data_IF_402876477640
#
_entry.id   IF_402876477640
#
_cell.length_a   1.000
_cell.length_b   1.000
_cell.length_c   1.000
_cell.angle_alpha   90.00
_cell.angle_beta   90.00
_cell.angle_gamma   90.00
#
_symmetry.space_group_name_H-M   'P 1'
#
loop_
_entity.id
_entity.type
_entity.pdbx_description
1 polymer ?
#
# COMPACT_ATOMS: atom_id res chain seq x y z
N UNK A 1 1.23 -40.11 14.27
CA UNK A 1 0.58 -40.00 13.45
C UNK A 1 -0.87 -39.46 13.16
N UNK A 2 -1.70 -39.87 13.51
CA UNK A 2 -3.08 -39.44 13.25
C UNK A 2 -3.04 -37.80 14.19
N UNK A 3 -2.90 -37.93 15.49
CA UNK A 3 -2.37 -36.54 16.11
C UNK A 3 -1.95 -35.49 15.39
N UNK A 4 -0.78 -36.04 14.67
CA UNK A 4 0.18 -35.03 14.07
C UNK A 4 -0.40 -34.57 12.64
N UNK A 5 -1.02 -35.29 11.95
CA UNK A 5 -1.88 -34.97 10.48
C UNK A 5 -3.22 -34.22 10.78
N UNK A 6 -3.75 -34.57 12.00
CA UNK A 6 -5.02 -33.31 13.04
C UNK A 6 -4.39 -31.92 12.86
N UNK A 7 -3.36 -32.14 13.53
CA UNK A 7 -2.63 -31.07 13.95
C UNK A 7 -2.20 -29.85 12.97
N UNK A 8 -1.68 -30.66 12.11
CA UNK A 8 -1.26 -30.04 10.60
C UNK A 8 -2.39 -29.27 10.01
N UNK A 9 -3.49 -29.92 9.79
CA UNK A 9 -4.45 -29.77 9.09
C UNK A 9 -5.55 -28.66 10.16
N UNK A 10 -5.44 -28.63 11.13
CA UNK A 10 -5.57 -27.38 12.00
C UNK A 10 -4.83 -26.46 12.12
N UNK A 11 -3.67 -26.41 11.72
CA UNK A 11 -2.79 -25.05 11.65
C UNK A 11 -2.90 -24.66 10.36
N UNK A 12 -2.99 -25.61 9.23
CA UNK A 12 -3.47 -25.06 7.89
C UNK A 12 -4.70 -24.32 7.94
N UNK A 13 -6.11 -24.93 8.09
CA UNK A 13 -7.23 -24.31 8.08
C UNK A 13 -7.09 -22.67 9.13
N UNK A 14 -6.41 -22.19 9.87
CA UNK A 14 -6.27 -21.31 10.80
C UNK A 14 -5.50 -20.09 10.43
N UNK A 15 -4.25 -20.78 9.49
CA UNK A 15 -3.62 -19.73 8.54
C UNK A 15 -4.55 -19.40 7.64
N UNK A 16 -5.44 -20.09 7.00
CA UNK A 16 -6.07 -19.66 5.79
C UNK A 16 -7.43 -18.32 6.39
N UNK A 17 -7.37 -18.84 7.46
CA UNK A 17 -8.61 -17.57 8.46
C UNK A 17 -8.42 -16.70 8.48
N UNK A 18 -6.49 -16.96 8.75
CA UNK A 18 -6.12 -15.36 9.08
C UNK A 18 -5.80 -14.39 7.98
N UNK A 19 -5.41 -15.16 6.64
CA UNK A 19 -5.08 -14.35 5.44
C UNK A 19 -6.44 -13.90 5.08
N UNK A 20 -7.22 -14.91 5.05
CA UNK A 20 -8.53 -14.16 4.87
C UNK A 20 -9.31 -12.95 5.51
N UNK A 21 -9.00 -13.13 6.38
CA UNK A 21 -9.09 -11.98 7.29
C UNK A 21 -8.26 -10.46 7.13
N UNK A 22 -6.84 -11.00 7.18
CA UNK A 22 -5.87 -9.75 6.93
C UNK A 22 -6.23 -9.24 5.17
N UNK A 23 -6.73 -9.85 4.08
CA UNK A 23 -7.41 -9.76 2.80
C UNK A 23 -8.22 -8.39 2.94
N UNK A 24 -9.53 -9.32 4.07
CA UNK A 24 -10.59 -8.74 4.22
C UNK A 24 -10.13 -7.10 4.85
N UNK A 25 -9.60 -6.67 5.88
CA UNK A 25 -9.31 -5.89 6.49
C UNK A 25 -8.33 -4.82 5.80
N UNK A 26 -7.52 -5.63 5.11
CA UNK A 26 -6.77 -4.28 3.72
C UNK A 26 -7.67 -3.79 2.73
N UNK A 27 -8.55 -4.52 2.23
CA UNK A 27 -9.48 -4.05 1.15
C UNK A 27 -10.44 -2.83 1.95
N UNK A 28 -11.09 -3.37 3.13
CA UNK A 28 -12.08 -2.19 3.82
C UNK A 28 -11.06 -0.98 4.47
N UNK A 29 -10.03 -1.18 4.51
CA UNK A 29 -9.37 -0.19 4.68
C UNK A 29 -8.94 0.99 3.42
N UNK A 30 -8.46 0.08 2.34
CA UNK A 30 -8.36 0.57 1.36
C UNK A 30 -9.55 1.43 0.46
N UNK A 31 -10.71 0.77 0.70
CA UNK A 31 -11.93 1.51 0.13
C UNK A 31 -11.93 2.91 0.91
N UNK A 32 -12.01 2.65 2.17
CA UNK A 32 -12.38 3.76 2.87
C UNK A 32 -11.34 5.57 2.91
N UNK A 33 -10.17 4.91 2.51
CA UNK A 33 -8.69 5.60 2.40
C UNK A 33 -9.12 6.49 1.20
N UNK A 34 -10.01 5.66 0.43
CA UNK A 34 -10.50 6.05 -1.60
C UNK A 34 -11.52 6.92 -1.34
N UNK A 35 -12.58 6.65 -0.35
CA UNK A 35 -13.80 7.79 -0.67
C UNK A 35 -13.56 8.49 0.17
N UNK A 36 -12.45 8.47 1.54
CA UNK A 36 -12.18 10.00 1.92
C UNK A 36 -11.61 10.57 0.92
N UNK A 37 -10.17 10.57 -0.03
CA UNK A 37 -9.96 11.12 -0.58
C UNK A 37 -10.47 11.89 -1.53
N UNK A 38 -11.37 11.04 -2.35
CA UNK A 38 -12.64 11.43 -2.85
C UNK A 38 -13.70 12.38 -3.14
N UNK A 39 -13.84 12.40 -1.37
CA UNK A 39 -14.70 13.50 -0.73
C UNK A 39 -13.50 14.75 -0.33
N UNK A 40 -12.46 14.90 0.02
CA UNK A 40 -11.46 15.98 0.37
C UNK A 40 -11.16 16.59 -0.93
N UNK A 41 -11.12 15.61 -2.29
CA UNK A 41 -10.36 16.34 -3.48
C UNK A 41 -11.55 16.75 -4.65
N UNK A 42 -12.97 16.35 -4.33
CA UNK A 42 -13.64 16.53 -5.73
C UNK A 42 -14.01 17.04 -6.66
N UNK A 43 -13.58 18.55 -5.86
CA UNK A 43 -13.19 20.03 -7.06
C UNK A 43 -12.33 20.37 -7.53
N UNK A 44 -10.99 19.22 -6.93
CA UNK A 44 -9.86 18.99 -7.75
C UNK A 44 -9.76 17.74 -8.79
N UNK A 45 -10.49 16.40 -8.59
CA UNK A 45 -10.51 15.44 -9.56
C UNK A 45 -11.43 15.83 -10.46
N UNK A 46 -11.03 15.19 -11.84
CA UNK A 46 -12.01 15.08 -13.09
C UNK A 46 -12.80 14.54 -13.06
N UNK A 47 -14.32 14.73 -13.66
CA UNK A 47 -15.30 13.44 -13.21
C UNK A 47 -15.31 12.44 -13.93
N UNK A 48 -14.62 11.97 -15.08
CA UNK A 48 -13.88 10.75 -15.33
C UNK A 48 -13.06 9.90 -14.68
N UNK A 49 -11.98 10.80 -13.85
CA UNK A 49 -10.88 9.85 -12.92
C UNK A 49 -11.95 9.72 -11.46
N UNK A 50 -13.35 10.32 -11.20
CA UNK A 50 -13.99 10.21 -9.96
C UNK A 50 -14.38 8.89 -10.33
N UNK A 51 -15.36 9.30 -11.89
CA UNK A 51 -16.24 7.31 -11.92
C UNK A 51 -15.30 6.41 -11.69
N UNK A 52 -14.02 6.54 -12.04
CA UNK A 52 -13.35 5.66 -12.85
C UNK A 52 -12.85 4.98 -11.14
N UNK A 53 -12.73 5.78 -10.02
CA UNK A 53 -12.26 5.37 -8.80
C UNK A 53 -13.47 4.67 -7.98
N UNK A 54 -14.88 5.33 -8.01
CA UNK A 54 -16.14 4.80 -7.77
C UNK A 54 -16.09 3.25 -7.98
N UNK A 55 -16.02 3.19 -9.60
CA UNK A 55 -16.28 1.51 -9.85
C UNK A 55 -15.60 1.34 -9.64
N UNK A 56 -13.55 1.33 -9.33
CA UNK A 56 -13.10 0.19 -8.66
C UNK A 56 -13.82 0.24 -7.18
N UNK A 57 -13.68 1.31 -6.38
CA UNK A 57 -14.32 0.97 -4.28
C UNK A 57 -15.93 -0.25 -4.83
N UNK A 58 -16.64 0.00 -5.84
CA UNK A 58 -17.80 -0.91 -5.86
C UNK A 58 -17.25 -2.41 -6.03
N UNK A 59 -16.66 -2.46 -7.10
CA UNK A 59 -15.74 -3.90 -7.05
C UNK A 59 -15.37 -4.32 -6.02
N UNK A 60 -14.46 -3.68 -5.26
CA UNK A 60 -13.59 -3.88 -3.94
C UNK A 60 -15.18 -4.46 -3.10
N UNK A 61 -15.93 -3.48 -3.08
CA UNK A 61 -16.70 -3.91 -2.41
C UNK A 61 -18.17 -4.95 -2.65
N UNK A 62 -18.05 -5.61 -3.85
CA UNK A 62 -18.95 -6.51 -3.94
C UNK A 62 -17.73 -7.75 -3.90
N UNK A 63 -16.47 -7.74 -3.85
CA UNK A 63 -15.41 -8.66 -3.81
C UNK A 63 -15.66 -9.18 -2.56
N UNK A 64 -15.94 -8.12 -1.38
CA UNK A 64 -15.88 -8.93 0.19
C UNK A 64 -16.89 -9.22 0.09
N UNK A 65 -18.17 -8.75 -0.42
CA UNK A 65 -19.28 -9.60 -0.41
C UNK A 65 -19.10 -11.39 -0.29
N UNK A 66 -18.23 -11.35 -1.61
CA UNK A 66 -17.62 -13.03 -1.62
C UNK A 66 -16.54 -13.60 -0.81
N UNK A 67 -16.67 -14.73 -0.66
CA UNK A 67 -16.00 -15.61 0.32
C UNK A 67 -14.03 -15.81 -0.38
N UNK A 68 -13.74 -14.97 -1.69
CA UNK A 68 -12.92 -15.53 -2.74
C UNK A 68 -11.76 -14.81 -2.64
N UNK A 69 -10.70 -15.34 -1.63
CA UNK A 69 -9.87 -13.93 -1.31
C UNK A 69 -8.82 -13.97 -2.19
N UNK A 70 -8.82 -14.50 -3.60
CA UNK A 70 -8.15 -13.79 -4.84
C UNK A 70 -8.77 -13.03 -5.43
N UNK A 71 -9.99 -13.04 -5.20
CA UNK A 71 -11.22 -12.20 -5.89
C UNK A 71 -10.82 -10.66 -5.23
N UNK A 72 -10.89 -11.04 -4.09
CA UNK A 72 -11.14 -9.73 -3.11
C UNK A 72 -9.24 -8.86 -3.23
N UNK A 73 -8.05 -9.63 -3.18
CA UNK A 73 -6.92 -9.25 -3.80
C UNK A 73 -6.44 -8.50 -5.32
N UNK A 74 -7.41 -9.26 -5.88
CA UNK A 74 -6.88 -8.47 -7.32
C UNK A 74 -8.24 -7.04 -7.50
N UNK A 75 -9.24 -7.05 -7.08
CA UNK A 75 -9.85 -6.20 -6.55
C UNK A 75 -9.29 -4.84 -5.97
N UNK A 76 -8.73 -5.43 -4.74
CA UNK A 76 -7.72 -4.03 -3.96
C UNK A 76 -6.79 -4.06 -5.04
N UNK A 77 -5.93 -4.44 -5.37
CA UNK A 77 -5.07 -4.23 -6.45
C UNK A 77 -4.68 -3.34 -7.61
N UNK A 78 -6.08 -3.61 -8.06
CA UNK A 78 -6.75 -2.96 -9.64
C UNK A 78 -7.28 -1.54 -8.62
N UNK A 79 -7.84 -1.20 -7.75
CA UNK A 79 -8.59 0.23 -6.92
C UNK A 79 -6.86 0.78 -6.70
N UNK A 80 -6.14 0.06 -5.83
CA UNK A 80 -4.77 0.78 -6.05
C UNK A 80 -4.20 1.25 -6.78
N UNK A 81 -4.41 0.78 -8.11
CA UNK A 81 -3.14 1.04 -9.43
C UNK A 81 -3.95 2.44 -9.55
N UNK A 82 -5.48 2.37 -9.44
CA UNK A 82 -6.28 3.76 -9.71
C UNK A 82 -6.20 4.76 -8.76
N UNK A 83 -6.29 4.34 -7.73
CA UNK A 83 -5.53 5.33 -7.03
C UNK A 83 -4.28 6.02 -7.11
N UNK A 84 -3.41 4.95 -6.91
CA UNK A 84 -1.83 6.10 -7.25
C UNK A 84 -1.93 6.90 -8.31
N UNK A 85 -2.42 6.33 -9.87
CA UNK A 85 -2.55 6.81 -11.06
C UNK A 85 -3.18 8.52 -11.04
N UNK A 86 -4.05 8.37 -9.89
CA UNK A 86 -5.00 9.60 -9.59
C UNK A 86 -4.28 10.73 -9.03
N UNK A 87 -3.59 10.31 -8.08
CA UNK A 87 -2.95 10.52 -6.61
C UNK A 87 -1.58 11.69 -7.06
N UNK A 88 -1.02 10.43 -8.84
CA UNK A 88 0.13 10.99 -9.15
C UNK A 88 -0.34 12.58 -9.63
N UNK A 89 -1.46 12.16 -10.92
CA UNK A 89 -2.11 13.19 -11.37
C UNK A 89 -2.20 14.76 -10.82
N UNK A 90 -3.00 14.24 -9.42
CA UNK A 90 -3.22 15.13 -8.54
C UNK A 90 -2.12 16.41 -8.13
N UNK A 91 -1.10 15.30 -7.86
CA UNK A 91 -0.06 15.58 -7.34
C UNK A 91 0.95 16.90 -8.24
N UNK A 92 0.58 16.25 -9.91
CA UNK A 92 1.62 16.96 -10.73
C UNK A 92 1.00 18.14 -10.97
N UNK A 93 -0.77 18.10 -10.95
CA UNK A 93 -1.59 19.19 -11.31
C UNK A 93 -1.56 20.72 -10.10
N UNK A 94 -1.26 19.94 -8.71
CA UNK A 94 -0.90 20.97 -7.96
C UNK A 94 0.65 21.14 -7.65
N UNK A 95 1.45 20.40 -8.55
CA UNK A 95 3.08 20.97 -8.63
C UNK A 95 3.38 22.19 -9.79
N UNK A 96 1.71 22.22 -10.69
CA UNK A 96 2.21 23.19 -11.39
C UNK A 96 1.35 24.18 -11.24
N UNK A 97 0.41 23.68 -10.23
CA UNK A 97 -0.08 25.57 -9.38
C UNK A 97 0.20 25.82 -8.21
N UNK A 98 1.15 25.04 -8.04
CA UNK A 98 1.45 25.67 -6.53
C UNK A 98 2.94 25.73 -5.90
N UNK A 99 3.71 26.81 -6.47
CA UNK A 99 5.22 26.91 -6.17
C UNK A 99 4.73 27.64 -4.55
N UNK A 100 4.03 27.48 -4.03
CA UNK A 100 2.96 27.88 -2.46
C UNK A 100 2.04 27.05 -2.06
N UNK A 101 2.60 26.14 -0.82
CA UNK A 101 1.67 25.19 -0.02
C UNK A 101 2.09 23.41 -0.15
N UNK A 102 3.25 23.30 0.13
CA UNK A 102 3.05 22.20 1.22
C UNK A 102 2.11 21.27 1.31
N UNK A 103 1.88 20.28 1.19
CA UNK A 103 1.25 19.17 2.13
C UNK A 103 0.34 17.93 1.95
N UNK A 104 0.95 17.46 0.95
CA UNK A 104 0.30 16.04 0.63
C UNK A 104 0.99 15.00 1.04
N UNK A 105 1.87 14.89 2.42
CA UNK A 105 2.32 13.72 2.94
C UNK A 105 1.55 12.70 3.56
N UNK A 106 0.95 11.93 3.20
CA UNK A 106 0.16 11.19 4.00
C UNK A 106 -0.52 10.16 3.43
N UNK A 107 0.16 9.16 2.39
CA UNK A 107 0.63 8.18 2.13
C UNK A 107 0.97 7.37 3.12
N UNK A 108 -0.13 7.00 4.20
CA UNK A 108 0.14 6.26 5.10
C UNK A 108 0.74 4.37 4.57
N UNK A 109 2.07 4.52 4.59
CA UNK A 109 2.68 3.45 4.75
C UNK A 109 2.81 2.49 5.79
N UNK A 110 1.26 1.88 5.42
CA UNK A 110 0.80 0.63 6.55
C UNK A 110 1.43 -0.85 5.54
N UNK A 111 2.28 -0.61 5.91
CA UNK A 111 3.17 -2.38 5.27
C UNK A 111 4.16 -2.56 6.40
N UNK A 112 3.53 -3.26 7.02
CA UNK A 112 3.68 -3.78 8.27
C UNK A 112 5.27 -4.64 8.38
N UNK A 113 6.15 -3.61 8.67
CA UNK A 113 7.16 -4.63 8.39
C UNK A 113 7.93 -4.67 10.09
N UNK A 114 7.75 -5.18 11.05
CA UNK A 114 8.32 -5.14 12.62
C UNK A 114 9.71 -5.83 12.52
N UNK A 115 10.49 -4.79 12.33
CA UNK A 115 12.01 -4.91 12.62
C UNK A 115 12.49 -4.07 12.75
N UNK A 116 12.39 -3.61 14.39
CA UNK A 116 13.57 -2.62 15.09
C UNK A 116 14.30 -1.61 14.57
N UNK A 117 14.74 -0.21 15.33
CA UNK A 117 15.43 0.30 15.95
C UNK A 117 16.47 1.35 15.27
N UNK A 118 15.73 2.48 15.67
CA UNK A 118 16.51 3.72 16.12
C UNK A 118 17.44 4.30 15.31
N UNK A 119 16.04 5.59 14.88
CA UNK A 119 17.19 6.83 14.67
C UNK A 119 18.20 7.66 14.24
N UNK A 120 18.00 8.33 13.10
CA UNK A 120 18.69 9.60 12.66
C UNK A 120 18.48 10.49 11.48
N UNK A 121 18.23 11.70 11.52
CA UNK A 121 18.25 12.58 10.40
C UNK A 121 19.15 12.37 9.76
N UNK A 122 18.70 13.02 8.59
CA UNK A 122 19.85 13.83 7.59
C UNK A 122 20.10 13.46 6.21
N UNK A 123 19.83 14.07 5.06
CA UNK A 123 20.29 14.40 4.37
C UNK A 123 21.28 13.80 2.80
N UNK A 124 20.87 13.90 1.69
CA UNK A 124 21.38 13.44 0.58
C UNK A 124 22.84 13.64 -0.09
N UNK A 125 23.40 12.79 0.60
CA UNK A 125 25.30 12.49 -0.01
C UNK A 125 25.69 11.31 -0.35
N UNK A 126 25.01 11.62 -1.74
CA UNK A 126 26.20 11.20 -2.93
C UNK A 126 27.19 10.02 -2.61
N UNK A 127 26.66 8.92 -3.46
CA UNK A 127 27.63 7.95 -4.48
C UNK A 127 29.11 8.22 -4.20
N UNK A 128 29.80 8.04 -3.28
CA UNK A 128 31.40 8.24 -3.26
C UNK A 128 32.17 7.29 -3.64
N UNK A 129 32.43 6.08 -4.92
CA UNK A 129 33.24 5.18 -4.79
C UNK A 129 34.35 5.31 -4.37
N UNK A 130 35.18 5.07 -3.38
CA UNK A 130 36.38 4.81 -2.45
C UNK A 130 36.33 3.75 -2.62
N UNK A 131 37.60 2.68 -3.84
CA UNK A 131 38.02 1.76 -3.93
C UNK A 131 38.95 1.35 -2.67
N UNK A 132 38.80 -0.14 -2.20
CA UNK A 132 39.54 -0.27 -1.06
C UNK A 132 40.96 -1.21 -1.36
N UNK A 133 41.57 0.10 -1.26
CA UNK A 133 42.86 -0.76 -1.69
C UNK A 133 43.17 -1.65 -0.21
N UNK A 134 43.62 -2.92 -0.73
CA UNK A 134 43.70 -3.72 0.56
C UNK A 134 45.89 -3.46 0.37
N UNK A 135 46.01 -3.05 1.73
CA UNK A 135 47.49 -3.46 2.15
C UNK A 135 47.56 -4.55 2.85
N UNK A 136 47.40 -5.46 2.87
CA UNK A 136 47.83 -6.84 3.41
C UNK A 136 49.61 -6.05 3.34
N UNK A 137 50.33 -5.79 4.89
CA UNK A 137 51.83 -6.53 5.31
C UNK A 137 51.86 -5.68 6.58
N UNK A 138 52.33 -6.83 7.46
CA UNK A 138 53.51 -6.90 8.27
C UNK A 138 54.37 -5.80 8.31
N UNK A 139 54.55 -5.25 10.17
CA UNK A 139 55.83 -5.40 10.81
C UNK A 139 55.86 -4.91 12.01
#
# INVERSE_FOLDING_TARGET
QRMVTEAEKFAEEDKKKQEKIEVKNKADSLVYQTEKMLSDLKDKIGKDDEEKIKKEVENVKAALESDDVEKIQKATDDLTKVFYDISSKLYQANAQANSDQQGFAGADSNTDQAGSTENKNDEKVVDADYKVVDDDDKN
#
